data_IF_783293043456
#
_entry.id   IF_783293043456
#
_cell.length_a   1.000
_cell.length_b   1.000
_cell.length_c   1.000
_cell.angle_alpha   90.00
_cell.angle_beta   90.00
_cell.angle_gamma   90.00
#
_symmetry.space_group_name_H-M   'P 1'
#
loop_
_entity.id
_entity.type
_entity.pdbx_description
1 polymer ?
#
# COMPACT_ATOMS: atom_id res chain seq x y z
N UNK A 1 -25.26 -0.90 14.54
CA UNK A 1 -25.48 -0.51 16.03
C UNK A 1 -25.91 -1.97 16.50
N UNK A 2 -26.56 -2.98 16.24
CA UNK A 2 -26.13 -4.05 17.30
C UNK A 2 -25.06 -4.43 17.74
N UNK A 3 -23.88 -4.33 17.17
CA UNK A 3 -22.83 -4.94 18.39
C UNK A 3 -22.28 -3.61 19.07
N UNK A 4 -22.34 -2.62 18.26
CA UNK A 4 -22.03 -1.19 19.30
C UNK A 4 -22.58 -1.29 20.53
N UNK A 5 -24.08 -1.89 20.40
CA UNK A 5 -25.46 -1.40 21.70
C UNK A 5 -24.33 -2.78 22.81
N UNK A 6 -24.30 -3.99 22.33
CA UNK A 6 -23.94 -5.35 22.71
C UNK A 6 -22.53 -5.08 22.96
N UNK A 7 -21.32 -4.13 22.85
CA UNK A 7 -20.43 -4.32 22.80
C UNK A 7 -19.41 -5.81 22.27
N UNK A 8 -19.81 -5.75 20.97
CA UNK A 8 -19.73 -6.82 20.06
C UNK A 8 -18.42 -6.35 19.14
N UNK A 9 -16.89 -6.62 19.76
CA UNK A 9 -15.84 -6.08 18.02
C UNK A 9 -16.67 -7.06 16.85
N UNK A 10 -16.02 -6.16 15.91
CA UNK A 10 -16.45 -6.27 14.04
C UNK A 10 -15.42 -6.58 13.61
N UNK A 11 -14.79 -7.33 12.98
CA UNK A 11 -13.98 -7.38 11.97
C UNK A 11 -14.04 -7.22 10.61
N UNK A 12 -13.54 -6.04 10.26
CA UNK A 12 -13.41 -5.84 8.61
C UNK A 12 -12.86 -5.71 7.97
N UNK A 13 -12.43 -6.80 7.13
CA UNK A 13 -11.57 -7.42 6.48
C UNK A 13 -11.09 -6.23 4.93
N UNK A 14 -12.11 -5.36 4.43
CA UNK A 14 -12.68 -5.55 3.28
C UNK A 14 -12.42 -4.51 2.94
N UNK A 15 -13.59 -3.14 3.37
CA UNK A 15 -13.85 -2.32 3.35
C UNK A 15 -12.52 -0.77 3.60
N UNK A 16 -12.46 -0.40 2.20
CA UNK A 16 -11.56 1.11 2.28
C UNK A 16 -12.96 1.92 2.52
N UNK A 17 -13.92 1.71 3.28
CA UNK A 17 -14.63 3.12 3.81
C UNK A 17 -14.02 3.29 5.28
N UNK A 18 -13.99 4.52 5.45
CA UNK A 18 -13.39 4.98 7.23
C UNK A 18 -14.56 4.91 8.10
N UNK A 19 -15.97 5.15 7.52
CA UNK A 19 -17.14 5.91 8.14
C UNK A 19 -17.00 4.16 9.06
N UNK A 20 -16.90 3.62 8.14
CA UNK A 20 -17.51 2.04 9.62
C UNK A 20 -16.19 2.03 10.73
N UNK A 21 -15.89 3.30 10.89
CA UNK A 21 -14.55 3.38 11.92
C UNK A 21 -15.62 4.64 13.36
N UNK A 22 -16.50 4.91 12.88
CA UNK A 22 -17.59 5.78 13.76
C UNK A 22 -18.19 4.59 14.76
N UNK A 23 -18.09 3.13 14.62
CA UNK A 23 -18.53 2.08 15.65
C UNK A 23 -17.27 2.05 16.40
N UNK A 24 -16.99 1.98 17.84
CA UNK A 24 -15.53 1.73 18.53
C UNK A 24 -15.25 0.35 18.77
N UNK A 25 -16.03 -0.37 18.18
CA UNK A 25 -16.02 -1.80 18.41
C UNK A 25 -15.46 -2.36 16.93
N UNK A 26 -15.41 -1.80 15.76
CA UNK A 26 -14.65 -2.05 15.04
C UNK A 26 -13.04 -2.22 14.38
N UNK A 27 -12.68 -3.58 14.45
CA UNK A 27 -11.28 -3.36 13.48
C UNK A 27 -11.39 -3.27 12.10
N UNK A 28 -10.72 -2.04 11.25
CA UNK A 28 -10.35 -2.45 9.71
C UNK A 28 -9.21 -2.76 9.94
N UNK A 29 -8.97 -3.98 8.76
CA UNK A 29 -8.07 -4.89 8.42
C UNK A 29 -7.40 -3.47 7.32
N UNK A 30 -7.95 -3.38 5.96
CA UNK A 30 -7.37 -2.64 5.33
C UNK A 30 -7.41 -1.86 5.36
N UNK A 31 -5.83 -1.15 5.59
CA UNK A 31 -4.60 0.55 5.42
C UNK A 31 -5.94 1.60 4.72
N UNK A 32 -6.12 2.54 5.21
CA UNK A 32 -6.65 4.14 4.55
C UNK A 32 -5.49 4.10 3.70
N UNK A 33 -6.07 5.04 2.40
CA UNK A 33 -5.49 5.63 1.13
C UNK A 33 -4.22 6.88 2.21
N UNK A 34 -4.61 7.56 3.24
CA UNK A 34 -3.60 8.35 4.40
C UNK A 34 -2.93 7.26 4.67
N UNK A 35 -2.87 5.90 5.14
CA UNK A 35 -2.13 5.30 5.86
C UNK A 35 -0.64 5.13 4.93
N UNK A 36 -1.28 4.45 3.71
CA UNK A 36 -0.22 4.68 2.82
C UNK A 36 0.26 5.74 1.77
N UNK A 37 0.03 6.69 2.26
CA UNK A 37 0.44 8.06 1.82
C UNK A 37 1.74 8.47 3.05
N UNK A 38 1.24 8.07 4.09
CA UNK A 38 2.54 8.18 5.15
C UNK A 38 3.28 7.51 5.05
N UNK A 39 3.28 6.33 5.16
CA UNK A 39 4.22 5.39 4.53
C UNK A 39 5.13 5.57 3.46
N UNK A 40 4.60 6.08 2.27
CA UNK A 40 5.23 6.41 1.43
C UNK A 40 6.25 7.79 1.41
N UNK A 41 5.93 8.66 2.28
CA UNK A 41 6.87 9.93 2.64
C UNK A 41 7.49 9.55 3.39
N UNK A 42 7.16 8.78 4.44
CA UNK A 42 8.20 8.47 5.80
C UNK A 42 9.44 7.85 5.08
N UNK A 43 9.18 6.53 3.91
CA UNK A 43 10.01 6.17 3.32
C UNK A 43 11.00 7.18 2.30
N UNK A 44 10.35 8.02 1.86
CA UNK A 44 11.01 9.14 0.91
C UNK A 44 12.02 9.72 1.51
N UNK A 45 11.30 10.40 3.08
CA UNK A 45 11.92 11.30 3.70
C UNK A 45 13.58 10.56 4.42
N UNK A 46 12.96 9.03 4.53
CA UNK A 46 14.64 8.10 5.00
C UNK A 46 15.46 8.01 3.78
N UNK A 47 15.20 7.90 2.99
CA UNK A 47 15.93 7.46 1.59
C UNK A 47 16.00 8.35 0.35
N UNK A 48 15.40 9.82 0.15
CA UNK A 48 15.50 11.09 -1.11
C UNK A 48 15.03 11.97 -0.57
N UNK A 49 15.38 12.57 0.87
CA UNK A 49 15.38 13.72 1.44
C UNK A 49 15.93 14.63 0.34
N UNK A 50 16.44 15.06 -0.45
CA UNK A 50 17.27 15.59 -1.05
C UNK A 50 17.21 15.25 -3.05
N UNK A 51 16.62 14.22 -3.05
CA UNK A 51 16.01 14.32 -4.37
C UNK A 51 14.80 15.11 -4.64
N UNK A 52 14.52 14.98 -6.16
CA UNK A 52 13.14 15.87 -6.50
C UNK A 52 12.05 14.79 -6.96
N UNK A 53 11.22 15.29 -6.08
CA UNK A 53 10.45 14.66 -5.90
C UNK A 53 8.55 15.09 -6.76
N UNK A 54 8.10 14.36 -7.40
CA UNK A 54 7.13 14.67 -8.60
C UNK A 54 5.86 13.83 -8.38
N UNK A 55 4.76 14.41 -8.01
CA UNK A 55 3.89 13.95 -7.77
C UNK A 55 2.75 14.02 -8.83
N UNK A 56 2.31 12.46 -9.28
CA UNK A 56 1.44 13.14 -10.66
C UNK A 56 -0.07 12.25 -10.59
N UNK A 57 -1.05 12.81 -10.70
CA UNK A 57 -2.58 12.56 -10.57
C UNK A 57 -3.07 12.55 -11.67
N UNK A 58 -4.58 12.50 -11.57
CA UNK A 58 -5.40 12.56 -12.86
C UNK A 58 -6.70 13.38 -12.80
N UNK A 59 -6.53 14.24 -11.51
CA UNK A 59 -7.65 14.75 -10.57
C UNK A 59 -8.51 14.27 -10.40
N UNK A 60 -9.25 12.83 -10.35
CA UNK A 60 -10.33 12.24 -9.89
C UNK A 60 -10.73 12.67 -8.72
N UNK A 61 -11.84 13.14 -8.15
CA UNK A 61 -12.36 12.92 -7.14
C UNK A 61 -11.65 11.84 -5.87
N UNK A 62 -11.89 10.57 -6.49
CA UNK A 62 -11.19 9.66 -5.72
C UNK A 62 -9.93 9.73 -5.49
N UNK A 63 -9.21 10.57 -5.67
CA UNK A 63 -7.63 10.49 -5.97
C UNK A 63 -7.03 11.95 -4.83
N UNK A 64 -8.32 13.43 -5.16
CA UNK A 64 -8.11 14.34 -4.48
C UNK A 64 -7.72 13.86 -2.73
N UNK A 65 -8.12 13.26 -2.01
CA UNK A 65 -7.83 13.04 -0.58
C UNK A 65 -6.14 12.51 -0.37
N UNK A 66 -5.85 11.70 -1.06
CA UNK A 66 -4.20 11.39 -0.95
C UNK A 66 -3.58 12.47 -1.59
N UNK A 67 -4.10 13.27 -2.68
CA UNK A 67 -3.23 14.55 -3.39
C UNK A 67 -3.05 15.27 -2.17
N UNK A 68 -4.16 15.95 -1.76
CA UNK A 68 -3.87 16.58 -0.14
C UNK A 68 -3.27 16.43 0.62
N UNK A 69 -3.50 15.27 1.27
CA UNK A 69 -3.01 14.57 2.24
C UNK A 69 -1.28 14.79 2.14
N UNK A 70 -0.70 14.37 1.04
CA UNK A 70 0.46 14.52 0.25
C UNK A 70 1.13 15.63 0.06
N UNK A 71 0.47 16.97 0.21
CA UNK A 71 0.83 18.16 -0.02
C UNK A 71 0.73 18.57 1.21
N UNK A 72 -0.42 18.54 2.05
CA UNK A 72 0.26 18.43 4.12
C UNK A 72 1.18 18.14 4.19
N UNK A 73 1.30 16.76 4.32
CA UNK A 73 2.68 16.07 4.92
C UNK A 73 4.35 16.72 4.07
N UNK A 74 4.19 16.98 2.64
CA UNK A 74 5.62 17.52 2.31
C UNK A 74 5.76 18.73 2.38
N UNK A 75 4.58 19.38 2.72
CA UNK A 75 4.75 21.61 3.03
C UNK A 75 5.50 21.59 4.27
N UNK A 76 5.68 20.49 5.03
CA UNK A 76 6.42 20.78 6.42
C UNK A 76 7.55 19.72 6.32
N UNK A 77 7.86 19.92 5.01
CA UNK A 77 9.45 19.06 4.71
C UNK A 77 10.34 20.61 4.48
N UNK A 78 11.64 20.27 4.28
CA UNK A 78 12.51 20.73 3.35
C UNK A 78 12.94 20.20 1.91
N UNK A 79 12.19 19.23 1.43
CA UNK A 79 12.14 18.69 0.31
C UNK A 79 11.62 19.68 -0.87
N UNK A 80 11.60 18.77 -1.79
CA UNK A 80 11.66 20.06 -3.15
C UNK A 80 11.27 18.83 -4.04
N UNK A 81 9.23 19.21 -4.21
CA UNK A 81 8.10 19.04 -4.80
C UNK A 81 7.40 19.40 -5.39
N UNK A 82 6.85 18.80 -6.02
CA UNK A 82 6.06 19.66 -7.31
C UNK A 82 4.53 18.01 -7.32
N UNK A 83 3.29 19.02 -7.97
CA UNK A 83 2.29 17.94 -7.82
C UNK A 83 1.76 18.48 -9.32
N UNK A 84 1.21 17.84 -10.14
CA UNK A 84 0.73 18.07 -11.01
C UNK A 84 0.08 16.91 -11.82
N UNK A 85 -1.12 17.69 -12.45
CA UNK A 85 -2.23 16.84 -13.05
C UNK A 85 -1.76 16.60 -14.47
N UNK A 86 -1.52 15.13 -14.65
CA UNK A 86 -1.08 14.57 -15.59
C UNK A 86 -1.98 14.66 -16.91
N UNK A 87 -3.26 14.85 -16.75
CA UNK A 87 -3.73 14.91 -17.93
C UNK A 87 -3.98 16.12 -18.46
N UNK A 88 -3.61 16.93 -17.48
CA UNK A 88 -3.63 18.57 -18.41
C UNK A 88 -1.90 19.14 -18.30
N UNK A 89 -1.02 18.19 -17.88
CA UNK A 89 0.45 18.68 -18.10
C UNK A 89 1.16 17.82 -18.58
N UNK A 90 0.99 16.62 -19.16
CA UNK A 90 1.79 15.55 -19.15
C UNK A 90 2.92 15.95 -20.13
N UNK A 91 3.07 16.66 -20.88
CA UNK A 91 3.72 17.23 -22.16
C UNK A 91 4.87 18.07 -21.26
N UNK A 92 4.48 18.27 -20.20
CA UNK A 92 5.15 19.52 -18.96
C UNK A 92 6.05 18.17 -18.08
N UNK A 93 5.78 17.04 -18.07
CA UNK A 93 6.26 15.99 -17.25
C UNK A 93 8.32 16.29 -16.74
N UNK A 94 8.35 16.21 -18.72
CA UNK A 94 10.08 15.84 -19.09
C UNK A 94 10.30 17.20 -18.49
N UNK A 95 9.86 18.51 -18.49
CA UNK A 95 10.83 19.71 -18.11
C UNK A 95 11.00 19.72 -16.44
N UNK A 96 10.07 19.06 -15.75
CA UNK A 96 10.42 18.73 -14.50
C UNK A 96 11.41 17.78 -13.86
N UNK A 97 11.75 17.37 -14.43
CA UNK A 97 12.66 16.13 -14.54
C UNK A 97 13.89 16.43 -14.19
N UNK A 98 14.40 16.25 -13.28
CA UNK A 98 16.15 16.54 -13.16
C UNK A 98 17.26 15.68 -14.06
N UNK A 99 17.88 16.17 -14.05
CA UNK A 99 19.58 15.15 -14.73
C UNK A 99 20.49 15.36 -13.66
N UNK A 100 20.20 15.90 -12.89
CA UNK A 100 21.83 15.98 -11.73
C UNK A 100 21.34 15.48 -10.39
N UNK A 101 19.70 15.23 -9.93
CA UNK A 101 19.50 14.85 -9.14
C UNK A 101 18.27 13.25 -9.21
N UNK A 102 18.09 12.64 -8.63
CA UNK A 102 17.40 11.56 -9.06
C UNK A 102 16.04 12.08 -9.16
N UNK A 103 15.39 11.45 -9.19
CA UNK A 103 13.79 12.26 -9.62
C UNK A 103 12.31 10.97 -8.61
N UNK A 104 11.74 11.08 -7.75
CA UNK A 104 11.42 10.19 -7.33
C UNK A 104 9.98 10.66 -7.91
N UNK A 105 9.49 9.93 -8.56
CA UNK A 105 7.65 9.89 -9.24
C UNK A 105 7.00 9.17 -8.68
N UNK A 106 5.78 9.77 -8.25
CA UNK A 106 4.81 9.19 -7.74
C UNK A 106 3.43 8.91 -8.24
N UNK A 107 2.76 7.88 -9.04
CA UNK A 107 1.75 8.21 -9.68
C UNK A 107 0.60 7.56 -8.76
N UNK A 108 -0.41 8.70 -9.18
CA UNK A 108 -1.79 8.61 -7.94
C UNK A 108 -2.53 8.99 -9.07
N UNK A 109 -2.49 8.00 -10.26
CA UNK A 109 -3.45 7.67 -11.54
C UNK A 109 -4.48 6.80 -10.93
N UNK A 110 -5.79 6.83 -10.74
CA UNK A 110 -6.54 5.79 -10.96
C UNK A 110 -6.97 5.67 -12.01
N UNK A 111 -7.17 4.37 -12.51
CA UNK A 111 -7.74 4.01 -13.68
C UNK A 111 -9.61 3.09 -13.42
N UNK A 112 -10.37 3.05 -14.58
CA UNK A 112 -11.53 2.49 -13.95
C UNK A 112 -11.00 0.66 -14.62
N UNK A 113 -10.58 0.30 -14.87
CA UNK A 113 -9.61 -0.92 -15.49
C UNK A 113 -8.70 -1.47 -15.85
N UNK A 114 -8.30 -1.97 -15.90
CA UNK A 114 -6.96 -3.00 -16.34
C UNK A 114 -6.28 -2.25 -17.08
N UNK A 115 -6.86 -2.88 -18.81
CA UNK A 115 -6.46 -1.73 -20.18
C UNK A 115 -6.50 -0.19 -19.87
N UNK A 116 -6.85 0.32 -18.99
CA UNK A 116 -7.04 1.75 -18.83
C UNK A 116 -5.32 2.01 -18.12
N UNK A 117 -5.20 1.04 -16.92
CA UNK A 117 -4.35 1.28 -15.76
C UNK A 117 -2.84 0.46 -16.61
N UNK A 118 -2.66 0.02 -17.49
CA UNK A 118 -2.10 -0.64 -17.84
C UNK A 118 -1.33 0.47 -19.21
N UNK A 119 -2.27 1.00 -20.06
CA UNK A 119 -2.00 2.53 -20.89
C UNK A 119 -1.39 3.30 -20.48
N UNK A 120 -1.89 3.34 -19.32
CA UNK A 120 -1.41 4.93 -18.68
C UNK A 120 0.04 4.73 -18.07
N UNK A 121 -0.08 3.31 -17.64
CA UNK A 121 1.67 2.82 -17.21
C UNK A 121 2.67 3.04 -18.49
N UNK A 122 2.37 2.30 -19.25
CA UNK A 122 3.32 2.23 -20.51
C UNK A 122 3.25 3.44 -21.20
N UNK A 123 2.43 4.74 -21.51
CA UNK A 123 2.70 5.96 -21.98
C UNK A 123 3.55 7.00 -20.69
N UNK A 124 3.51 6.92 -19.27
CA UNK A 124 4.20 7.46 -18.40
C UNK A 124 5.84 7.16 -18.36
N UNK A 125 6.00 5.52 -18.83
CA UNK A 125 7.51 4.82 -18.79
C UNK A 125 7.90 5.27 -19.92
N UNK A 126 7.25 5.74 -21.02
CA UNK A 126 7.58 6.11 -22.33
C UNK A 126 8.08 7.32 -22.45
N UNK A 127 7.20 8.37 -21.92
CA UNK A 127 7.48 9.74 -21.25
C UNK A 127 8.91 9.93 -20.17
N UNK A 128 8.96 9.29 -19.31
CA UNK A 128 9.95 9.31 -18.37
C UNK A 128 11.20 8.57 -19.33
N UNK A 129 11.34 7.27 -19.65
CA UNK A 129 12.51 7.01 -21.17
C UNK A 129 13.06 8.34 -21.49
N UNK A 130 12.39 9.36 -21.97
CA UNK A 130 12.27 9.99 -23.21
C UNK A 130 13.46 11.11 -22.56
N UNK A 131 14.05 10.92 -21.19
CA UNK A 131 14.36 12.29 -20.37
C UNK A 131 15.65 10.83 -20.39
N UNK A 132 16.91 11.34 -21.35
CA UNK A 132 18.43 10.80 -21.18
C UNK A 132 18.88 11.15 -20.14
N UNK A 133 19.67 9.63 -19.41
CA UNK A 133 20.64 10.39 -18.15
C UNK A 133 19.76 10.54 -16.88
N UNK A 134 18.54 10.32 -17.02
CA UNK A 134 17.81 10.94 -15.77
C UNK A 134 17.42 9.90 -15.00
N UNK A 135 18.35 9.61 -13.42
CA UNK A 135 17.80 8.83 -12.42
C UNK A 135 16.18 9.01 -12.00
N UNK A 136 15.44 7.77 -11.77
CA UNK A 136 14.11 7.41 -11.71
C UNK A 136 13.48 6.43 -10.81
N UNK A 137 12.85 6.98 -9.88
CA UNK A 137 12.79 5.76 -8.55
C UNK A 137 10.98 6.46 -8.87
N UNK A 138 10.44 5.29 -9.18
CA UNK A 138 9.19 5.68 -9.72
C UNK A 138 7.92 4.81 -8.84
N UNK A 139 7.35 4.92 -8.16
CA UNK A 139 6.20 4.83 -7.11
C UNK A 139 4.97 4.59 -8.11
N UNK A 140 4.27 4.00 -7.56
CA UNK A 140 2.96 2.99 -8.83
C UNK A 140 2.38 2.56 -7.89
N UNK A 141 0.78 1.91 -8.75
CA UNK A 141 0.27 0.78 -8.30
C UNK A 141 0.49 -0.83 -8.37
N UNK A 142 0.53 -1.72 -7.47
CA UNK A 142 0.87 -3.21 -7.37
C UNK A 142 0.40 -3.51 -8.91
N UNK A 143 -0.64 -3.21 -9.19
CA UNK A 143 -1.32 -4.21 -10.47
C UNK A 143 -0.34 -4.02 -11.68
N UNK A 144 0.69 -3.08 -12.09
CA UNK A 144 1.68 -2.91 -12.78
C UNK A 144 2.76 -4.09 -12.78
N UNK A 145 3.04 -4.13 -11.78
CA UNK A 145 3.32 -6.11 -11.81
C UNK A 145 2.59 -7.11 -12.53
N UNK A 146 1.46 -7.21 -12.74
CA UNK A 146 0.54 -8.11 -13.20
C UNK A 146 -0.35 -7.67 -14.83
N UNK A 147 0.55 -6.53 -15.37
CA UNK A 147 0.04 -6.40 -16.78
C UNK A 147 1.10 -7.35 -17.48
N UNK A 148 0.56 -7.87 -18.41
CA UNK A 148 1.27 -8.28 -19.59
C UNK A 148 2.31 -7.93 -20.22
N UNK A 149 1.79 -7.15 -20.64
CA UNK A 149 2.65 -5.99 -21.25
C UNK A 149 3.79 -5.16 -21.10
N UNK A 150 3.92 -5.05 -19.27
CA UNK A 150 5.15 -4.12 -18.29
C UNK A 150 5.29 -5.46 -17.65
N UNK A 151 7.06 -6.00 -18.34
CA UNK A 151 8.04 -7.10 -17.67
C UNK A 151 8.85 -6.72 -16.20
N UNK A 152 9.30 -7.50 -15.66
CA UNK A 152 10.23 -6.97 -14.16
C UNK A 152 11.32 -5.98 -14.32
N UNK A 153 12.00 -6.51 -15.92
CA UNK A 153 13.10 -5.47 -16.62
C UNK A 153 12.87 -4.19 -16.68
N UNK A 154 11.68 -3.89 -17.19
CA UNK A 154 11.45 -2.48 -17.15
C UNK A 154 11.13 -2.01 -16.38
N UNK A 155 10.04 -2.35 -15.02
CA UNK A 155 9.68 -1.80 -14.59
C UNK A 155 10.85 -1.80 -13.26
N UNK A 156 11.89 -2.75 -13.11
CA UNK A 156 13.31 -2.19 -12.49
C UNK A 156 14.37 -1.50 -13.06
N UNK A 157 14.17 -0.80 -14.10
CA UNK A 157 14.88 0.06 -14.91
C UNK A 157 14.63 1.31 -14.37
N UNK A 158 13.26 1.52 -13.89
CA UNK A 158 12.75 2.57 -13.05
C UNK A 158 12.61 3.00 -11.72
N UNK A 159 13.87 1.18 -10.92
CA UNK A 159 13.59 1.76 -9.49
C UNK A 159 12.10 1.68 -9.15
N UNK A 160 11.41 0.56 -9.33
CA UNK A 160 10.17 0.62 -9.30
C UNK A 160 9.35 0.22 -8.15
N UNK A 161 8.43 1.41 -7.17
CA UNK A 161 8.43 1.00 -5.77
C UNK A 161 7.09 0.73 -6.05
N UNK A 162 6.09 0.07 -4.87
CA UNK A 162 4.05 -0.12 -4.65
C UNK A 162 4.58 0.04 -3.39
N UNK A 163 3.04 0.67 -2.65
CA UNK A 163 2.94 0.20 -1.51
C UNK A 163 1.67 -1.25 -1.71
N UNK A 164 1.84 -2.11 -0.13
CA UNK A 164 0.46 -3.31 0.40
C UNK A 164 0.82 -3.37 1.87
N UNK A 165 -0.13 -4.03 1.95
CA UNK A 165 -0.46 -3.86 3.60
C UNK A 165 -0.18 -5.69 3.64
N UNK A 166 -0.57 -6.18 2.71
CA UNK A 166 0.26 -7.62 2.47
C UNK A 166 0.35 -8.17 0.98
N UNK A 167 1.51 -8.92 1.34
CA UNK A 167 1.72 -9.51 -0.18
C UNK A 167 2.16 -11.30 0.40
N UNK A 168 1.74 -12.12 -0.80
CA UNK A 168 2.03 -13.67 -0.47
C UNK A 168 3.41 -14.15 -0.88
N UNK A 169 4.13 -14.10 0.34
CA UNK A 169 5.50 -14.68 0.32
C UNK A 169 6.06 -15.35 0.19
N UNK A 170 5.94 -16.44 -0.94
CA UNK A 170 6.41 -17.82 -1.01
C UNK A 170 8.14 -17.93 -0.38
N UNK A 171 8.43 -17.56 0.00
CA UNK A 171 10.23 -16.86 0.72
C UNK A 171 9.67 -17.59 2.14
N UNK A 172 8.12 -17.37 2.66
CA UNK A 172 7.53 -17.49 4.42
C UNK A 172 7.50 -19.16 4.31
N UNK A 173 7.76 -19.30 5.12
CA UNK A 173 8.13 -21.14 5.51
C UNK A 173 6.49 -21.15 6.33
N UNK A 174 5.60 -20.43 6.86
CA UNK A 174 4.52 -20.48 7.31
C UNK A 174 3.40 -20.35 6.34
N UNK A 175 3.43 -19.32 5.36
CA UNK A 175 2.89 -19.32 4.40
C UNK A 175 2.84 -20.62 3.06
N UNK A 176 4.30 -20.89 2.95
CA UNK A 176 4.59 -22.45 2.64
C UNK A 176 3.61 -23.30 3.00
N UNK A 177 3.93 -23.25 4.48
CA UNK A 177 2.77 -24.69 4.92
C UNK A 177 1.16 -24.35 5.12
N UNK A 178 0.91 -23.51 4.63
CA UNK A 178 -0.41 -23.15 4.55
C UNK A 178 -0.95 -23.44 3.23
N UNK A 179 0.13 -23.01 2.47
CA UNK A 179 -0.34 -23.57 1.20
C UNK A 179 -0.50 -24.99 0.74
N UNK A 180 0.48 -25.89 1.36
CA UNK A 180 0.89 -26.98 1.38
C UNK A 180 -0.96 -27.91 1.60
N UNK A 181 -0.91 -27.17 3.74
CA UNK A 181 -2.39 -27.54 4.09
C UNK A 181 -3.53 -27.51 3.07
N UNK A 182 -3.04 -26.43 2.62
CA UNK A 182 -4.82 -25.98 2.17
C UNK A 182 -5.29 -26.60 0.89
N UNK A 183 -4.16 -26.81 0.22
CA UNK A 183 -3.76 -28.28 -1.08
C UNK A 183 -4.11 -29.36 -0.86
N UNK A 184 -3.91 -29.47 0.57
CA UNK A 184 -4.16 -31.18 1.24
C UNK A 184 -5.40 -31.64 1.32
N UNK A 185 -5.91 -30.10 2.01
CA UNK A 185 -7.37 -30.18 2.66
C UNK A 185 -8.68 -30.21 1.35
N UNK A 186 -8.40 -28.97 1.05
CA UNK A 186 -9.67 -28.57 -0.02
C UNK A 186 -9.44 -29.11 -1.40
N UNK A 187 -8.24 -29.92 -1.87
CA UNK A 187 -7.78 -30.40 -3.64
C UNK A 187 -7.68 -28.92 -4.28
N UNK A 188 -7.60 -27.86 -3.84
CA UNK A 188 -7.82 -26.43 -4.77
C UNK A 188 -6.31 -25.60 -4.37
N UNK A 189 -5.88 -25.10 -5.30
CA UNK A 189 -5.25 -23.80 -5.02
C UNK A 189 -6.11 -22.81 -3.97
N UNK A 190 -5.47 -22.48 -3.22
CA UNK A 190 -6.14 -20.95 -2.04
C UNK A 190 -5.90 -20.01 -2.97
N UNK A 191 -7.05 -18.90 -3.16
CA UNK A 191 -7.43 -18.01 -3.48
C UNK A 191 -6.15 -16.62 -3.28
N UNK A 192 -5.68 -15.75 -4.25
CA UNK A 192 -4.57 -15.34 -4.32
C UNK A 192 -4.15 -14.34 -3.36
N UNK A 193 -5.42 -13.79 -2.96
CA UNK A 193 -5.60 -12.78 -2.14
C UNK A 193 -6.28 -12.41 -0.56
N UNK A 194 -7.31 -13.66 -0.84
CA UNK A 194 -8.44 -13.56 0.40
C UNK A 194 -8.08 -14.64 0.96
N UNK A 195 -7.50 -15.81 0.72
CA UNK A 195 -7.34 -17.06 1.35
C UNK A 195 -6.35 -16.91 2.98
N UNK A 196 -5.34 -16.80 2.68
CA UNK A 196 -4.06 -16.40 3.58
C UNK A 196 -4.56 -15.21 4.41
N UNK A 197 -4.98 -14.17 4.04
CA UNK A 197 -5.68 -12.79 4.03
C UNK A 197 -7.00 -13.50 5.11
N UNK A 198 -7.71 -14.23 5.18
CA UNK A 198 -8.64 -14.78 6.41
C UNK A 198 -8.25 -15.52 6.79
N UNK A 199 -7.13 -16.55 6.81
CA UNK A 199 -6.79 -17.06 7.75
C UNK A 199 -5.60 -16.47 8.90
N UNK A 200 -5.16 -15.47 8.59
CA UNK A 200 -4.55 -14.46 9.22
C UNK A 200 -5.02 -13.49 10.12
N UNK A 201 -6.13 -12.85 9.52
CA UNK A 201 -7.55 -12.15 10.45
C UNK A 201 -7.67 -13.27 11.44
N UNK A 202 -8.53 -14.63 11.35
CA UNK A 202 -8.67 -15.01 12.66
C UNK A 202 -7.41 -15.75 13.42
N UNK A 203 -6.51 -16.09 12.77
CA UNK A 203 -5.09 -16.38 13.85
C UNK A 203 -4.88 -15.51 15.00
N UNK A 204 -4.80 -14.13 14.19
CA UNK A 204 -4.63 -12.85 15.06
C UNK A 204 -5.40 -12.31 16.18
N UNK A 205 -6.70 -12.74 15.73
CA UNK A 205 -7.77 -12.25 16.79
C UNK A 205 -8.17 -13.38 17.52
N UNK A 206 -7.56 -14.74 17.45
CA UNK A 206 -8.00 -15.56 18.35
C UNK A 206 -6.71 -15.05 19.51
N UNK A 207 -5.58 -15.36 18.59
CA UNK A 207 -4.57 -15.24 19.95
C UNK A 207 -4.60 -13.91 20.78
N UNK A 208 -4.92 -13.09 20.22
CA UNK A 208 -5.57 -11.94 21.00
C UNK A 208 -6.34 -12.18 21.97
N UNK A 209 -7.58 -12.79 21.65
CA UNK A 209 -8.39 -13.67 22.57
C UNK A 209 -7.47 -14.23 23.51
N UNK A 210 -7.17 -14.88 22.99
CA UNK A 210 -6.44 -16.30 24.24
C UNK A 210 -5.05 -15.63 25.01
N UNK A 211 -4.66 -14.27 24.81
CA UNK A 211 -3.60 -13.41 25.62
C UNK A 211 -4.33 -12.50 26.51
N UNK A 212 -5.56 -11.86 26.30
CA UNK A 212 -5.97 -10.74 26.77
C UNK A 212 -7.50 -10.71 27.25
N UNK A 213 -8.18 -12.04 26.72
CA UNK A 213 -9.08 -12.26 27.27
C UNK A 213 -10.21 -11.61 26.01
N UNK A 214 -11.17 -10.78 27.14
CA UNK A 214 -12.19 -10.34 26.36
C UNK A 214 -11.77 -8.66 26.23
N UNK A 215 -10.85 -8.23 26.99
CA UNK A 215 -10.09 -7.29 27.05
C UNK A 215 -9.49 -6.78 25.88
N UNK A 216 -8.96 -7.58 24.96
CA UNK A 216 -8.44 -7.60 24.24
C UNK A 216 -8.29 -6.10 23.23
N UNK A 217 -9.11 -5.86 23.08
CA UNK A 217 -9.81 -4.50 22.61
C UNK A 217 -8.45 -3.13 23.19
N UNK A 218 -8.59 -2.86 24.61
CA UNK A 218 -7.17 -2.64 24.94
C UNK A 218 -5.61 -2.44 24.99
N UNK A 219 -5.28 -3.55 24.20
CA UNK A 219 -4.06 -4.27 24.05
C UNK A 219 -4.16 -4.50 22.48
N UNK A 220 -4.08 -3.90 21.50
CA UNK A 220 -5.06 -4.80 20.12
C UNK A 220 -3.88 -4.87 19.48
N UNK A 221 -2.54 -4.59 20.05
CA UNK A 221 -1.01 -4.53 19.11
C UNK A 221 -0.37 -5.76 19.57
N UNK A 222 -0.91 -7.44 19.35
CA UNK A 222 -0.50 -8.56 19.94
C UNK A 222 1.36 -8.77 19.03
N UNK A 223 2.26 -9.04 19.73
CA UNK A 223 3.29 -9.99 18.71
C UNK A 223 2.89 -11.42 18.28
N UNK A 224 2.31 -11.47 16.62
CA UNK A 224 2.50 -12.19 15.86
C UNK A 224 3.38 -13.05 15.37
N UNK A 225 4.14 -13.39 16.08
CA UNK A 225 5.15 -13.94 15.28
C UNK A 225 4.76 -14.96 14.27
N UNK A 226 3.61 -15.66 14.37
CA UNK A 226 3.13 -16.88 13.36
C UNK A 226 2.43 -15.99 12.55
N UNK A 227 2.15 -14.50 11.85
CA UNK A 227 1.69 -14.14 10.74
C UNK A 227 2.37 -14.64 9.36
N UNK A 228 1.25 -14.95 8.34
CA UNK A 228 1.98 -15.25 6.96
C UNK A 228 1.97 -14.30 6.29
N UNK A 229 1.42 -12.94 6.59
CA UNK A 229 1.53 -11.93 5.40
C UNK A 229 2.09 -10.79 6.84
N UNK A 230 2.24 -9.23 6.50
CA UNK A 230 2.58 -8.53 7.01
C UNK A 230 1.71 -8.16 8.70
N UNK A 231 2.29 -8.17 9.81
CA UNK A 231 1.92 -8.13 11.47
C UNK A 231 0.96 -6.70 11.53
N UNK A 232 -0.53 -6.86 11.76
CA UNK A 232 -1.27 -6.23 11.97
C UNK A 232 -0.45 -5.21 12.98
N UNK A 233 -1.06 -3.40 12.42
CA UNK A 233 -0.50 -2.56 13.59
C UNK A 233 -1.74 -1.57 13.30
N UNK A 234 -2.73 -1.62 15.01
CA UNK A 234 -3.84 -0.87 15.41
C UNK A 234 -3.80 0.30 15.85
N UNK A 235 -4.39 1.29 15.24
CA UNK A 235 -4.51 2.45 15.99
C UNK A 235 -6.06 2.96 15.53
N UNK A 236 -6.27 3.76 16.65
CA UNK A 236 -7.41 4.44 16.75
C UNK A 236 -7.48 6.11 17.01
N UNK A 237 -8.10 7.25 16.37
CA UNK A 237 -7.49 8.51 16.86
C UNK A 237 -8.02 8.60 18.43
N UNK A 238 -9.72 8.41 19.05
CA UNK A 238 -9.67 8.25 20.58
C UNK A 238 -10.55 7.23 20.54
N UNK A 239 -11.01 6.82 21.84
CA UNK A 239 -11.76 6.03 22.73
C UNK A 239 -13.17 5.64 22.03
N UNK A 240 -13.99 6.99 21.08
CA UNK A 240 -15.28 7.02 19.78
C UNK A 240 -15.34 6.34 19.09
N UNK A 241 -13.81 5.80 18.44
CA UNK A 241 -13.58 5.59 16.90
C UNK A 241 -12.87 4.13 17.43
N UNK A 242 -13.22 3.34 16.13
CA UNK A 242 -12.60 1.76 15.89
C UNK A 242 -11.28 1.76 15.60
N UNK A 243 -10.84 1.11 15.79
CA UNK A 243 -9.08 0.88 15.07
C UNK A 243 -9.20 0.50 13.71
N UNK A 244 -8.62 1.31 13.19
CA UNK A 244 -7.73 0.82 12.12
C UNK A 244 -6.46 0.56 11.90
N UNK A 245 -5.78 -0.73 11.10
CA UNK A 245 -4.65 -1.08 10.97
C UNK A 245 -4.08 -0.21 10.02
N UNK A 246 -2.74 0.47 10.30
CA UNK A 246 -1.75 1.19 9.60
C UNK A 246 -0.66 0.47 8.97
N UNK A 247 -0.69 -0.58 8.89
CA UNK A 247 0.12 -1.23 8.35
C UNK A 247 0.72 -1.50 7.05
N UNK A 248 1.32 -0.79 6.41
CA UNK A 248 1.47 -0.19 5.20
C UNK A 248 3.18 -0.99 4.94
N UNK A 249 3.52 -1.65 3.65
CA UNK A 249 5.07 -1.98 3.47
C UNK A 249 5.23 -1.53 2.03
N UNK A 250 6.58 -0.58 2.10
CA UNK A 250 7.40 -0.15 0.87
C UNK A 250 7.54 -1.48 0.08
N UNK A 251 7.90 -2.04 -1.15
CA UNK A 251 7.90 -2.74 -1.87
C UNK A 251 9.10 -2.49 -3.25
N UNK A 252 9.97 -3.24 -3.50
CA UNK A 252 10.31 -2.60 -5.24
C UNK A 252 10.47 -3.79 -5.56
N UNK A 253 11.04 -3.97 -7.00
CA UNK A 253 11.24 -4.58 -7.97
C UNK A 253 12.85 -4.71 -8.18
N UNK A 254 13.33 -5.82 -7.57
CA UNK A 254 14.74 -5.82 -7.50
C UNK A 254 15.75 -7.26 -7.73
N UNK A 255 15.91 -7.35 -8.66
CA UNK A 255 16.55 -9.11 -8.66
C UNK A 255 15.18 -9.95 -9.39
N UNK A 256 14.86 -9.28 -10.29
CA UNK A 256 13.27 -10.15 -10.73
C UNK A 256 12.20 -10.43 -9.57
N UNK A 257 12.85 -10.25 -8.80
CA UNK A 257 11.59 -10.26 -7.12
C UNK A 257 11.51 -9.03 -7.07
N UNK A 258 9.89 -9.27 -6.47
CA UNK A 258 9.73 -8.12 -5.25
C UNK A 258 9.99 -8.52 -3.88
N UNK A 259 11.18 -7.36 -2.93
CA UNK A 259 11.45 -6.95 -2.04
C UNK A 259 11.32 -6.15 -1.09
N UNK A 260 10.75 -6.37 0.09
CA UNK A 260 10.33 -5.49 1.23
C UNK A 260 11.37 -4.71 1.29
N UNK A 261 11.40 -3.41 1.61
CA UNK A 261 12.58 -2.15 1.44
C UNK A 261 11.99 -1.05 2.26
N UNK A 262 11.21 -1.14 3.04
CA UNK A 262 10.25 -0.07 4.19
C UNK A 262 8.79 -0.18 4.85
N UNK A 263 9.10 0.06 5.79
CA UNK A 263 7.59 0.40 6.93
C UNK A 263 7.54 1.11 7.95
#
# INVERSE_FOLDING_TARGET
DFAKANKIPIVNPMSSDIGILQNNYTFKIQPSAAAEVETVVRYIRSKHSDDNIIIIHDNRASIKPSVDYYEQLLSKSTMMWTIMDYNKYANKLTSKISTTKNNVVISLVASDGKSEAETFAKRLLSVLSSKKGAKITLFGDYSWCEFNSLDFELLEKFDFHFTLSYLNDYSNANFVNFVKLFRKHFKTEPDKFYAALGYDIITYFVHSLIENGVDFMETPNISNQNSMINPYYFERPDETRGYQNKRTVVYKIDDYKIKSVGR
#
